data_IF_466497552872
#
_entry.id   IF_466497552872
#
_cell.length_a   1.000
_cell.length_b   1.000
_cell.length_c   1.000
_cell.angle_alpha   90.00
_cell.angle_beta   90.00
_cell.angle_gamma   90.00
#
_symmetry.space_group_name_H-M   'P 1'
#
loop_
_entity.id
_entity.type
_entity.pdbx_description
1 polymer ?
#
# COMPACT_ATOMS: atom_id res chain seq x y z
N UNK A 1 -5.95 -5.79 -8.80
CA UNK A 1 -5.22 -4.76 -9.07
C UNK A 1 -3.67 -4.67 -8.52
N UNK A 2 -4.07 -4.76 -7.23
CA UNK A 2 -2.64 -4.14 -6.34
C UNK A 2 -2.18 -5.53 -6.41
N UNK A 3 -2.50 -6.67 -6.31
CA UNK A 3 -1.57 -8.02 -6.36
C UNK A 3 -1.22 -8.56 -7.56
N UNK A 4 -1.81 -8.14 -8.74
CA UNK A 4 -0.97 -8.17 -9.76
C UNK A 4 -0.21 -7.31 -10.56
N UNK A 5 -0.09 -6.30 -9.79
CA UNK A 5 0.74 -5.13 -10.31
C UNK A 5 0.07 -4.33 -11.36
N UNK A 6 -1.33 -4.37 -11.78
CA UNK A 6 -1.99 -4.02 -12.69
C UNK A 6 -2.05 -2.20 -12.95
N UNK A 7 -0.92 -1.73 -12.95
CA UNK A 7 -0.62 -0.42 -12.79
C UNK A 7 -1.58 0.39 -13.90
N UNK A 8 -1.24 -0.47 -15.20
CA UNK A 8 -1.91 0.65 -16.29
C UNK A 8 -3.59 0.50 -16.62
N UNK A 9 -4.12 -0.22 -15.50
CA UNK A 9 -5.33 0.16 -15.18
C UNK A 9 -5.75 0.99 -14.01
N UNK A 10 -4.76 1.28 -12.82
CA UNK A 10 -4.99 1.81 -11.85
C UNK A 10 -6.08 3.61 -12.02
N UNK A 11 -5.75 4.02 -13.24
CA UNK A 11 -6.48 5.51 -13.43
C UNK A 11 -7.91 4.74 -13.79
N UNK A 12 -8.59 3.60 -14.04
CA UNK A 12 -10.16 3.43 -13.54
C UNK A 12 -10.79 3.71 -12.52
N UNK A 13 -10.26 3.69 -11.37
CA UNK A 13 -10.33 3.98 -10.28
C UNK A 13 -9.81 5.12 -9.27
N UNK A 14 -8.70 5.63 -9.61
CA UNK A 14 -7.57 6.51 -9.25
C UNK A 14 -7.72 7.96 -9.80
N UNK A 15 -7.99 9.14 -9.50
CA UNK A 15 -7.97 10.29 -10.05
C UNK A 15 -6.27 10.78 -10.44
N UNK A 16 -6.16 11.36 -11.81
CA UNK A 16 -4.66 11.28 -12.06
C UNK A 16 -3.94 12.46 -11.14
N UNK A 17 -4.60 13.42 -10.73
CA UNK A 17 -4.05 13.99 -9.39
C UNK A 17 -4.06 13.35 -8.24
N UNK A 18 -4.42 12.16 -7.72
CA UNK A 18 -4.51 11.42 -6.41
C UNK A 18 -3.80 11.74 -5.36
N UNK A 19 -4.42 12.30 -4.02
CA UNK A 19 -3.64 12.72 -2.94
C UNK A 19 -3.85 11.64 -2.34
N UNK A 20 -2.40 10.95 -2.08
CA UNK A 20 -2.26 9.73 -1.21
C UNK A 20 -1.32 9.97 0.07
N UNK A 21 -2.55 9.13 1.08
CA UNK A 21 -1.13 9.56 3.08
C UNK A 21 -0.45 8.43 3.10
N UNK A 22 0.11 8.40 3.34
CA UNK A 22 1.16 7.15 3.82
C UNK A 22 1.04 6.80 5.30
N UNK A 23 1.58 5.48 6.08
CA UNK A 23 1.17 5.51 7.40
C UNK A 23 2.38 6.29 8.15
N UNK A 24 3.33 6.88 7.54
CA UNK A 24 4.35 7.90 8.39
C UNK A 24 4.14 9.53 8.11
N UNK A 25 2.97 9.64 7.84
CA UNK A 25 2.56 10.83 7.01
C UNK A 25 2.98 11.67 6.15
N UNK A 26 4.01 10.69 5.36
CA UNK A 26 4.63 11.79 4.43
C UNK A 26 3.24 11.11 2.89
N UNK A 27 3.08 12.21 1.93
CA UNK A 27 2.30 12.07 0.96
C UNK A 27 2.81 12.32 -0.63
N UNK A 28 2.36 11.37 -1.91
CA UNK A 28 2.21 11.48 -2.81
C UNK A 28 1.18 12.32 -3.71
N UNK A 29 1.45 12.84 -4.93
CA UNK A 29 0.62 13.57 -5.92
C UNK A 29 0.32 12.99 -6.76
N UNK A 30 -0.48 12.40 -7.33
CA UNK A 30 -0.35 11.53 -8.94
C UNK A 30 -0.15 10.58 -8.72
N UNK A 31 -0.68 9.76 -9.47
CA UNK A 31 -0.32 8.38 -10.05
C UNK A 31 1.02 7.46 -10.62
N UNK A 32 1.58 8.37 -10.74
CA UNK A 32 3.34 7.60 -11.19
C UNK A 32 3.55 7.92 -9.67
N UNK A 33 3.71 8.92 -9.30
CA UNK A 33 4.36 8.68 -7.48
C UNK A 33 3.97 7.70 -6.74
N UNK A 34 2.26 7.49 -7.00
CA UNK A 34 2.21 6.41 -6.32
C UNK A 34 2.00 5.14 -6.00
N UNK A 35 2.81 4.43 -7.47
CA UNK A 35 2.93 3.41 -8.40
C UNK A 35 4.38 3.14 -7.91
N UNK A 36 5.02 4.22 -7.48
CA UNK A 36 6.62 4.00 -6.97
C UNK A 36 7.04 3.55 -5.92
N UNK A 37 5.40 3.86 -4.90
CA UNK A 37 5.62 3.92 -3.26
C UNK A 37 5.11 1.96 -3.08
N UNK A 38 3.92 1.80 -4.50
CA UNK A 38 3.80 0.68 -4.11
C UNK A 38 4.43 -0.63 -4.65
N UNK A 39 5.50 -0.32 -5.53
CA UNK A 39 6.04 -1.04 -6.43
C UNK A 39 7.75 -1.54 -5.34
N UNK A 40 8.01 -0.36 -3.99
CA UNK A 40 9.07 -0.55 -3.36
C UNK A 40 8.78 -2.03 -2.87
N UNK A 41 7.28 -2.02 -2.27
CA UNK A 41 7.63 -3.88 -1.48
C UNK A 41 7.88 -4.76 -2.49
N UNK A 42 7.40 -4.81 -3.46
CA UNK A 42 7.69 -5.94 -4.08
C UNK A 42 9.28 -6.08 -4.54
N UNK A 43 10.18 -5.01 -4.87
CA UNK A 43 11.66 -5.25 -4.67
C UNK A 43 12.20 -6.12 -3.56
N UNK A 44 11.98 -6.38 -2.24
CA UNK A 44 12.03 -7.05 -1.27
C UNK A 44 11.35 -8.57 -1.25
N UNK A 45 10.07 -8.22 -1.84
CA UNK A 45 9.12 -9.58 -1.07
C UNK A 45 8.80 -9.73 -2.56
N UNK A 46 8.92 -10.79 -3.50
CA UNK A 46 8.61 -10.67 -4.87
C UNK A 46 6.73 -11.48 -5.13
N UNK A 47 6.73 -12.07 -3.58
CA UNK A 47 5.43 -12.58 -3.31
C UNK A 47 4.32 -11.40 -2.64
N UNK A 48 4.77 -10.22 -2.39
CA UNK A 48 3.88 -9.65 -2.08
C UNK A 48 2.66 -9.31 -2.38
N UNK A 49 1.43 -9.70 -1.44
CA UNK A 49 0.31 -9.29 -1.88
C UNK A 49 -0.98 -8.90 -0.65
N UNK A 50 -1.88 -8.73 -1.11
CA UNK A 50 -3.30 -8.80 -0.40
C UNK A 50 -4.08 -9.86 -1.37
N UNK A 51 -4.50 -10.45 -0.30
CA UNK A 51 -5.37 -11.69 -0.85
C UNK A 51 -6.91 -11.53 0.02
N UNK A 52 -6.85 -10.51 1.52
CA UNK A 52 -8.33 -10.61 1.90
C UNK A 52 -9.06 -9.20 2.27
N UNK A 53 -10.32 -9.05 1.93
CA UNK A 53 -10.67 -7.61 2.25
C UNK A 53 -11.95 -7.97 3.11
N UNK A 54 -12.04 -8.57 4.54
CA UNK A 54 -13.17 -8.96 5.08
C UNK A 54 -14.21 -8.02 5.66
N UNK A 55 -13.90 -6.39 5.36
CA UNK A 55 -14.51 -5.34 6.17
C UNK A 55 -14.31 -4.39 4.91
N UNK A 56 -15.64 -3.71 4.61
CA UNK A 56 -15.69 -2.94 3.41
C UNK A 56 -16.96 -1.87 3.89
N UNK A 57 -17.10 -1.14 3.92
CA UNK A 57 -17.88 -0.34 4.08
C UNK A 57 -18.25 1.27 3.41
N UNK A 58 -19.18 2.27 3.02
CA UNK A 58 -18.99 3.25 2.75
C UNK A 58 -19.95 4.06 3.14
N UNK A 59 -19.84 5.63 3.21
CA UNK A 59 -20.90 7.05 3.63
C UNK A 59 -22.43 6.77 2.66
N UNK A 60 -23.61 7.03 3.33
CA UNK A 60 -24.44 6.96 2.23
C UNK A 60 -24.65 7.92 1.22
N UNK A 61 -23.88 9.10 1.46
CA UNK A 61 -23.17 10.13 0.27
C UNK A 61 -22.32 9.29 -0.79
N UNK A 62 -21.85 8.18 -0.62
CA UNK A 62 -20.91 7.79 -1.93
C UNK A 62 -20.02 8.23 -1.97
N UNK A 63 -19.13 9.41 -1.06
CA UNK A 63 -18.07 10.10 -0.99
C UNK A 63 -16.98 9.09 0.06
N UNK A 64 -17.25 8.32 0.35
CA UNK A 64 -16.18 7.87 1.33
C UNK A 64 -16.14 6.46 1.25
N UNK A 65 -15.04 5.42 1.76
CA UNK A 65 -15.53 4.10 1.64
C UNK A 65 -13.92 4.03 2.33
N UNK A 66 -13.88 2.85 3.36
CA UNK A 66 -12.91 2.22 4.26
C UNK A 66 -12.89 0.52 3.77
N UNK A 67 -11.79 0.32 3.53
CA UNK A 67 -11.80 -1.54 3.18
C UNK A 67 -10.90 -1.80 4.29
N UNK A 68 -10.54 -2.91 4.98
CA UNK A 68 -9.47 -3.51 5.87
C UNK A 68 -9.28 -4.74 5.24
N UNK A 69 -8.10 -5.07 5.32
CA UNK A 69 -7.06 -6.15 4.41
C UNK A 69 -6.00 -6.59 4.91
N UNK A 70 -5.65 -7.77 4.52
CA UNK A 70 -3.83 -7.82 4.93
C UNK A 70 -2.78 -8.14 3.77
N UNK A 71 -1.70 -7.40 4.00
CA UNK A 71 -0.44 -7.43 3.53
C UNK A 71 0.11 -8.71 3.79
N UNK A 72 0.47 -9.11 2.55
CA UNK A 72 1.42 -10.71 3.05
C UNK A 72 2.41 -11.15 1.79
N UNK A 73 3.64 -11.41 2.37
CA UNK A 73 4.77 -11.53 1.85
C UNK A 73 6.35 -11.98 2.32
N UNK A 74 7.13 -12.08 1.61
CA UNK A 74 8.11 -13.02 2.43
C UNK A 74 9.16 -12.11 2.01
N UNK A 75 10.08 -11.46 3.12
CA UNK A 75 11.31 -10.97 2.64
C UNK A 75 12.57 -11.26 2.48
N UNK A 76 12.58 -11.88 0.81
CA UNK A 76 13.31 -12.96 0.18
C UNK A 76 14.58 -12.44 -0.54
N UNK A 77 14.56 -10.48 -1.23
CA UNK A 77 15.62 -10.30 -1.59
C UNK A 77 16.04 -9.04 -0.47
N UNK A 78 16.94 -8.28 -0.98
CA UNK A 78 17.94 -7.20 -0.84
C UNK A 78 16.75 -5.65 -0.52
N UNK A 79 16.07 -5.14 0.70
CA UNK A 79 15.86 -4.01 0.30
C UNK A 79 17.06 -2.42 0.72
N UNK A 80 16.50 -2.03 -0.77
CA UNK A 80 17.35 -0.62 -0.48
C UNK A 80 16.53 0.41 -0.45
N UNK A 81 16.73 1.20 0.70
CA UNK A 81 16.18 2.29 1.10
C UNK A 81 16.70 3.51 -0.19
N UNK A 82 15.99 4.62 0.14
CA UNK A 82 15.86 5.75 -0.10
C UNK A 82 17.45 6.91 0.00
N UNK A 83 18.33 6.49 0.83
CA UNK A 83 19.69 6.51 1.13
C UNK A 83 20.34 6.00 0.59
N UNK A 84 19.94 4.68 0.11
CA UNK A 84 21.22 4.02 -0.69
C UNK A 84 21.49 2.52 0.66
N UNK A 85 20.77 2.77 1.40
CA UNK A 85 21.39 1.94 2.51
C UNK A 85 20.75 0.37 2.27
N UNK A 86 21.58 -0.65 1.93
CA UNK A 86 21.47 -1.95 1.62
C UNK A 86 20.90 -3.19 2.80
N UNK A 87 19.52 -3.73 3.01
CA UNK A 87 19.13 -4.29 3.85
C UNK A 87 19.36 -5.99 3.74
N UNK A 88 20.09 -6.68 3.87
CA UNK A 88 19.69 -8.46 3.72
C UNK A 88 18.73 -8.12 3.62
N UNK A 89 17.85 -9.83 2.94
CA UNK A 89 16.84 -10.64 3.34
C UNK A 89 16.87 -11.70 4.68
N UNK A 90 15.92 -11.57 5.26
CA UNK A 90 15.75 -12.60 6.10
C UNK A 90 15.51 -13.78 5.91
N UNK A 91 14.70 -13.72 5.06
CA UNK A 91 13.71 -14.74 5.05
C UNK A 91 12.22 -15.00 5.30
N UNK A 92 12.05 -13.76 6.37
CA UNK A 92 10.69 -13.83 7.26
C UNK A 92 9.74 -13.50 6.25
N UNK A 93 8.39 -13.81 7.08
CA UNK A 93 7.09 -14.03 6.46
C UNK A 93 6.77 -12.64 6.76
N UNK A 94 5.95 -12.04 6.54
CA UNK A 94 4.81 -10.88 7.04
C UNK A 94 3.62 -11.22 6.77
N UNK A 95 2.17 -10.74 7.82
CA UNK A 95 0.80 -10.73 7.68
C UNK A 95 0.88 -9.50 8.01
N UNK A 96 0.20 -7.95 7.35
CA UNK A 96 0.36 -7.26 8.38
C UNK A 96 -1.07 -6.68 7.73
N UNK A 97 -2.24 -6.32 9.29
CA UNK A 97 -3.12 -5.49 8.70
C UNK A 97 -3.32 -4.23 8.23
N UNK A 98 -3.98 -3.37 7.61
CA UNK A 98 -4.17 -2.48 6.67
C UNK A 98 -5.51 -2.16 6.48
N UNK A 99 -5.73 -0.95 6.51
CA UNK A 99 -7.32 -0.63 6.30
C UNK A 99 -6.67 0.76 5.02
N UNK A 100 -7.67 0.92 3.86
CA UNK A 100 -7.63 1.86 2.89
C UNK A 100 -9.02 2.85 3.17
N UNK A 101 -8.78 4.56 3.14
CA UNK A 101 -9.27 4.93 3.46
C UNK A 101 -9.42 5.96 2.26
N UNK A 102 -10.68 6.13 1.50
CA UNK A 102 -10.67 6.47 0.06
C UNK A 102 -11.88 7.94 -0.20
N UNK A 103 -11.77 9.00 -0.54
CA UNK A 103 -12.45 9.81 -0.83
C UNK A 103 -12.81 10.12 -2.71
N UNK A 104 -14.31 9.47 -3.11
CA UNK A 104 -14.63 9.89 -4.42
C UNK A 104 -15.47 10.47 -4.86
N UNK A 105 -14.67 10.96 -6.10
CA UNK A 105 -15.52 12.25 -6.72
C UNK A 105 -16.68 11.93 -7.67
N UNK A 106 -17.25 13.14 -7.60
CA UNK A 106 -18.19 12.82 -8.90
C UNK A 106 -18.39 11.68 -9.77
N UNK A 107 -17.12 11.76 -10.59
CA UNK A 107 -16.40 11.27 -11.99
C UNK A 107 -16.25 9.40 -11.58
N UNK A 108 -16.65 9.34 -9.89
CA UNK A 108 -16.22 7.85 -10.04
C UNK A 108 -14.73 7.39 -9.19
N UNK A 109 -13.69 8.22 -9.23
CA UNK A 109 -12.57 8.45 -9.01
C UNK A 109 -12.24 8.55 -7.63
N UNK A 110 -11.40 7.97 -7.05
CA UNK A 110 -10.43 8.03 -6.20
C UNK A 110 -9.76 8.95 -6.12
N UNK A 111 -9.87 10.61 -5.45
CA UNK A 111 -8.86 11.99 -5.64
C UNK A 111 -8.82 12.22 -4.32
N UNK A 112 -8.75 10.97 -2.95
CA UNK A 112 -7.93 10.99 -2.16
C UNK A 112 -7.92 9.55 -1.41
N UNK A 113 -6.68 9.21 -0.96
CA UNK A 113 -6.60 7.71 -0.30
C UNK A 113 -5.64 7.98 0.85
N UNK A 114 -6.38 7.43 2.24
CA UNK A 114 -5.25 7.33 3.26
C UNK A 114 -5.06 5.47 3.37
N UNK A 115 -3.64 5.30 3.33
CA UNK A 115 -3.17 3.84 3.96
C UNK A 115 -2.84 4.39 5.52
N UNK A 116 -3.13 2.76 6.30
CA UNK A 116 -2.72 2.40 7.49
C UNK A 116 -2.39 1.63 7.51
N UNK A 117 -1.13 1.29 8.20
CA UNK A 117 -0.60 0.21 8.87
C UNK A 117 0.33 0.37 9.83
N UNK A 118 0.98 -0.41 10.36
CA UNK A 118 2.15 -0.62 11.38
C UNK A 118 3.35 -0.78 11.04
N UNK A 119 4.30 0.23 10.53
CA UNK A 119 5.53 0.02 10.43
C UNK A 119 6.59 -0.56 11.46
N UNK A 120 5.94 -0.05 12.07
CA UNK A 120 6.83 -1.07 13.66
C UNK A 120 6.74 -2.46 13.57
N UNK A 121 5.68 -2.83 13.32
CA UNK A 121 5.50 -3.75 13.16
C UNK A 121 5.46 -4.69 12.31
N UNK A 122 5.38 -4.36 10.94
CA UNK A 122 6.41 -4.77 9.88
C UNK A 122 7.75 -4.67 10.05
N UNK A 123 8.20 -4.02 10.42
CA UNK A 123 9.91 -4.06 10.69
C UNK A 123 10.07 -5.41 12.00
N UNK A 124 9.01 -5.49 12.86
CA UNK A 124 9.67 -6.62 13.80
C UNK A 124 8.53 -8.12 13.05
N UNK A 125 7.97 -8.17 12.35
CA UNK A 125 7.40 -9.45 11.73
C UNK A 125 8.78 -9.99 10.55
N UNK A 126 9.68 -8.93 10.18
CA UNK A 126 10.62 -8.99 8.69
C UNK A 126 12.05 -9.47 9.55
N UNK A 127 11.71 -9.19 10.94
CA UNK A 127 13.25 -9.43 11.70
C UNK A 127 14.45 -8.09 11.95
N UNK A 128 13.63 -6.95 11.31
CA UNK A 128 15.24 -5.76 11.56
C UNK A 128 14.49 -5.00 12.82
N UNK A 129 13.88 -5.22 13.71
CA UNK A 129 13.21 -4.76 15.11
C UNK A 129 13.23 -5.48 15.79
N UNK A 130 13.79 -5.53 17.08
CA UNK A 130 13.76 -5.98 18.24
C UNK A 130 12.05 -6.31 18.82
#
# INVERSE_FOLDING_TARGET
MYSKQDWENLHKSHAANILVHYPDGHTTVGIPAHIKELEFMWTFAPDNRIEEHPVRFGTSDAKWTAVIGAIKGTFTKPMILADGTKIDPTGKSYNLPMATIGHWNKDGQMDEEYLFWDNAEFMKQIGLSK
#
